data_IF_547698205820
#
_entry.id   IF_547698205820
#
_cell.length_a   1.000
_cell.length_b   1.000
_cell.length_c   1.000
_cell.angle_alpha   90.00
_cell.angle_beta   90.00
_cell.angle_gamma   90.00
#
_symmetry.space_group_name_H-M   'P 1'
#
loop_
_entity.id
_entity.type
_entity.pdbx_description
1 polymer ?
#
# COMPACT_ATOMS: atom_id res chain seq x y z
N UNK A 1 -15.23 21.37 -1.34
CA UNK A 1 -14.84 21.07 -2.46
C UNK A 1 -15.51 19.97 -3.29
N UNK A 2 -15.46 19.91 -4.68
CA UNK A 2 -15.86 18.62 -5.76
C UNK A 2 -14.28 18.19 -5.87
N UNK A 3 -13.81 16.92 -6.49
CA UNK A 3 -12.89 16.96 -7.25
C UNK A 3 -12.30 17.26 -8.31
N UNK A 4 -13.47 18.17 -8.89
CA UNK A 4 -13.03 18.50 -10.59
C UNK A 4 -12.27 20.24 -10.09
N UNK A 5 -13.14 20.92 -8.44
CA UNK A 5 -12.46 22.34 -8.31
C UNK A 5 -11.08 21.65 -8.09
N UNK A 6 -11.14 20.49 -7.54
CA UNK A 6 -9.44 20.65 -6.89
C UNK A 6 -8.42 20.44 -7.71
N UNK A 7 -8.44 19.58 -8.97
CA UNK A 7 -8.19 19.14 -10.18
C UNK A 7 -8.06 20.83 -10.49
N UNK A 8 -8.84 21.43 -10.63
CA UNK A 8 -8.63 22.98 -11.35
C UNK A 8 -7.51 23.98 -10.50
N UNK A 9 -7.43 23.43 -9.06
CA UNK A 9 -5.98 24.66 -8.65
C UNK A 9 -4.60 23.81 -8.52
N UNK A 10 -4.64 21.91 -8.95
CA UNK A 10 -3.20 21.71 -8.98
C UNK A 10 -3.00 22.33 -10.12
N UNK A 11 -1.43 22.68 -10.14
CA UNK A 11 -0.35 22.81 -10.84
C UNK A 11 -0.15 21.75 -11.80
N UNK A 12 0.91 22.27 -13.04
CA UNK A 12 1.63 20.63 -13.62
C UNK A 12 2.57 20.42 -12.89
N UNK A 13 3.58 20.93 -12.25
CA UNK A 13 4.08 20.57 -11.06
C UNK A 13 3.45 19.54 -9.84
N UNK A 14 2.61 19.70 -9.61
CA UNK A 14 2.08 19.14 -8.52
C UNK A 14 1.53 18.13 -9.26
N UNK A 15 0.65 17.92 -10.36
CA UNK A 15 0.25 16.65 -10.90
C UNK A 15 1.62 15.89 -11.45
N UNK A 16 2.76 16.05 -11.76
CA UNK A 16 3.94 15.80 -11.91
C UNK A 16 3.77 14.99 -10.55
N UNK A 17 4.37 15.71 -9.93
CA UNK A 17 4.78 15.10 -8.51
C UNK A 17 3.90 14.00 -7.57
N UNK A 18 2.56 14.32 -7.83
CA UNK A 18 1.69 12.99 -7.64
C UNK A 18 1.81 11.70 -8.20
N UNK A 19 2.72 11.82 -9.52
CA UNK A 19 3.06 10.61 -10.65
C UNK A 19 4.43 9.64 -9.53
N UNK A 20 5.21 10.52 -9.09
CA UNK A 20 6.40 9.74 -8.72
C UNK A 20 6.02 9.09 -7.01
N UNK A 21 6.49 8.50 -6.91
CA UNK A 21 6.70 7.78 -5.66
C UNK A 21 7.89 8.46 -4.43
N UNK A 22 7.02 8.78 -3.22
CA UNK A 22 7.17 9.90 -2.24
C UNK A 22 7.96 9.23 -1.11
N UNK A 23 9.12 9.70 -0.54
CA UNK A 23 10.08 9.02 0.16
C UNK A 23 9.06 8.19 1.76
N UNK A 24 9.98 7.13 1.90
CA UNK A 24 9.39 6.00 2.61
C UNK A 24 9.81 7.06 4.06
N UNK A 25 8.56 7.27 4.87
CA UNK A 25 8.81 7.57 5.92
C UNK A 25 8.57 7.13 7.14
N UNK A 26 7.57 5.63 6.63
CA UNK A 26 7.41 4.84 7.78
C UNK A 26 7.81 3.73 7.99
N UNK A 27 7.18 2.70 8.47
CA UNK A 27 7.58 1.45 8.58
C UNK A 27 7.59 0.35 7.31
N UNK A 28 7.06 0.76 6.29
CA UNK A 28 6.90 0.02 5.10
C UNK A 28 7.80 0.28 4.29
N UNK A 29 8.29 -1.11 3.60
CA UNK A 29 9.40 -1.05 2.92
C UNK A 29 9.73 -0.70 1.73
N UNK A 30 7.68 -0.21 1.14
CA UNK A 30 8.06 0.95 -0.65
C UNK A 30 7.94 2.46 -0.53
N UNK A 31 7.87 2.73 -1.09
CA UNK A 31 7.49 4.74 -1.25
C UNK A 31 6.03 4.71 -1.16
N UNK A 32 5.58 6.09 -0.55
CA UNK A 32 4.26 6.81 -0.43
C UNK A 32 3.76 7.02 -1.46
N UNK A 33 2.03 7.59 -1.52
CA UNK A 33 1.50 8.26 -2.70
C UNK A 33 1.27 9.23 -1.99
N UNK A 34 1.01 10.29 -2.92
CA UNK A 34 -0.01 11.88 -2.48
C UNK A 34 0.79 12.55 -1.91
N UNK A 35 1.11 12.77 -0.56
CA UNK A 35 1.75 13.94 -0.28
C UNK A 35 1.96 15.43 -0.80
N UNK A 36 0.69 16.28 -1.04
CA UNK A 36 0.87 17.13 -1.26
C UNK A 36 0.05 18.32 0.02
N UNK A 37 0.98 18.24 1.00
CA UNK A 37 0.58 19.08 2.18
C UNK A 37 -0.08 20.48 2.11
N UNK A 38 -0.24 20.88 1.16
CA UNK A 38 -0.24 22.54 1.06
C UNK A 38 -1.91 22.44 0.64
N UNK A 39 -2.17 21.47 0.71
CA UNK A 39 -3.95 21.11 0.04
C UNK A 39 -4.25 20.06 0.93
N UNK A 40 -3.82 19.88 2.30
CA UNK A 40 -4.14 18.76 2.66
C UNK A 40 -4.13 17.42 2.20
N UNK A 41 -3.30 16.85 1.23
CA UNK A 41 -3.22 15.39 0.85
C UNK A 41 -2.45 14.60 1.43
N UNK A 42 -2.50 13.64 2.08
CA UNK A 42 -2.04 13.04 2.74
C UNK A 42 -0.73 12.31 1.71
N UNK A 43 0.91 11.81 2.74
CA UNK A 43 1.04 10.38 1.81
C UNK A 43 1.00 9.35 2.47
N UNK A 44 0.19 8.78 1.58
CA UNK A 44 -0.09 7.33 1.82
C UNK A 44 1.08 6.29 1.92
N UNK A 45 1.30 5.94 3.02
CA UNK A 45 2.44 4.61 2.92
C UNK A 45 1.70 3.04 2.20
N UNK A 46 2.46 2.48 1.44
CA UNK A 46 2.28 1.10 0.81
C UNK A 46 3.39 0.22 0.92
N UNK A 47 3.06 -0.75 1.06
CA UNK A 47 3.65 -2.54 1.37
C UNK A 47 4.01 -3.46 0.29
N UNK A 48 4.55 -4.03 0.58
CA UNK A 48 4.56 -5.45 -0.97
C UNK A 48 3.79 -6.12 0.01
N UNK A 49 3.22 -7.04 -0.30
CA UNK A 49 2.24 -7.98 0.18
C UNK A 49 1.83 -9.33 -0.15
N UNK A 50 2.24 -9.66 -1.51
CA UNK A 50 2.15 -11.32 -1.98
C UNK A 50 2.74 -12.08 -0.84
N UNK A 51 4.06 -12.21 -0.53
CA UNK A 51 4.24 -13.19 0.72
C UNK A 51 4.30 -12.54 2.37
N UNK A 52 2.87 -11.91 2.40
CA UNK A 52 3.08 -10.89 3.69
C UNK A 52 3.37 -9.62 3.64
N UNK A 53 2.78 -9.20 4.75
CA UNK A 53 3.40 -7.48 4.96
C UNK A 53 4.85 -7.33 4.92
N UNK A 54 5.26 -6.23 4.29
CA UNK A 54 6.52 -6.31 4.46
C UNK A 54 6.81 -4.91 4.89
N UNK A 55 7.18 -5.35 6.52
CA UNK A 55 7.51 -4.27 7.57
C UNK A 55 8.82 -4.55 7.83
N UNK A 56 9.68 -2.82 7.99
CA UNK A 56 10.85 -2.89 8.36
C UNK A 56 11.14 -3.34 9.73
N UNK A 57 12.03 -4.58 9.92
CA UNK A 57 12.33 -4.83 11.45
C UNK A 57 12.73 -3.62 12.45
N UNK A 58 13.23 -2.87 12.10
CA UNK A 58 12.77 -1.91 13.50
C UNK A 58 11.89 -1.27 13.53
N UNK A 59 10.80 -1.46 13.26
CA UNK A 59 9.37 -0.86 13.65
C UNK A 59 8.63 -2.42 14.51
N UNK A 60 9.35 -3.29 15.07
CA UNK A 60 9.14 -3.93 15.54
C UNK A 60 7.70 -5.12 15.73
N UNK A 61 7.40 -5.02 14.83
CA UNK A 61 5.50 -5.40 14.08
C UNK A 61 5.95 -7.14 13.48
N UNK A 62 5.76 -7.66 13.76
CA UNK A 62 5.53 -9.18 13.23
C UNK A 62 4.37 -9.02 11.96
N UNK A 63 5.26 -9.87 10.92
CA UNK A 63 3.79 -9.60 9.83
C UNK A 63 4.02 -11.18 9.74
N UNK A 64 2.82 -12.28 9.41
CA UNK A 64 2.45 -13.42 8.82
C UNK A 64 3.08 -13.30 7.42
N UNK A 65 4.14 -14.35 7.07
CA UNK A 65 4.56 -14.69 5.78
C UNK A 65 3.30 -15.96 5.28
N UNK A 66 2.98 -15.75 3.96
CA UNK A 66 2.58 -16.34 3.28
C UNK A 66 3.68 -17.15 2.61
N UNK A 67 2.93 -18.49 1.66
CA UNK A 67 3.55 -19.17 0.30
C UNK A 67 3.43 -17.98 -0.60
N UNK A 68 4.00 -18.00 -1.68
CA UNK A 68 4.08 -17.18 -2.93
C UNK A 68 3.15 -17.54 -3.64
N UNK A 69 2.54 -16.41 -4.80
CA UNK A 69 1.42 -16.31 -5.64
C UNK A 69 1.66 -18.09 -6.57
N UNK A 70 2.64 -17.86 -6.98
CA UNK A 70 2.99 -19.22 -7.86
C UNK A 70 2.77 -20.73 -6.95
N UNK A 71 3.23 -20.71 -5.43
CA UNK A 71 2.85 -22.16 -5.06
C UNK A 71 1.27 -21.97 -4.83
N UNK A 72 0.65 -20.92 -4.09
CA UNK A 72 -0.72 -20.84 -4.18
C UNK A 72 -1.61 -21.32 -5.40
N UNK A 73 -1.03 -20.69 -6.57
CA UNK A 73 -2.00 -21.42 -7.92
C UNK A 73 -1.72 -23.28 -8.04
N UNK A 74 -0.57 -22.87 -7.59
CA UNK A 74 -0.30 -24.73 -8.04
C UNK A 74 -1.42 -25.72 -7.36
N UNK A 75 -2.09 -25.15 -6.05
CA UNK A 75 -3.02 -26.01 -5.30
C UNK A 75 -4.50 -26.06 -5.95
N UNK A 76 -4.64 -25.30 -7.23
CA UNK A 76 -5.38 -25.64 -8.08
C UNK A 76 -6.77 -25.84 -7.16
N UNK A 77 -7.03 -24.64 -5.86
CA UNK A 77 -7.95 -24.96 -4.95
C UNK A 77 -8.05 -23.47 -4.84
N UNK A 78 -8.91 -22.65 -5.37
CA UNK A 78 -9.59 -21.68 -5.38
C UNK A 78 -10.42 -21.15 -4.06
N UNK A 79 -10.70 -21.52 -2.87
CA UNK A 79 -11.47 -21.47 -1.58
C UNK A 79 -10.35 -21.56 -0.55
N UNK A 80 -8.96 -21.93 -0.79
CA UNK A 80 -8.34 -21.84 -0.24
C UNK A 80 -7.33 -20.67 -0.44
N UNK A 81 -7.31 -20.22 -1.49
CA UNK A 81 -6.24 -19.11 -2.25
C UNK A 81 -7.26 -17.96 -1.81
N UNK A 82 -8.82 -18.15 -1.47
CA UNK A 82 -9.58 -16.91 -1.24
C UNK A 82 -9.82 -16.45 0.41
N UNK A 83 -9.49 -17.67 1.23
CA UNK A 83 -9.30 -17.61 2.61
C UNK A 83 -8.20 -16.85 3.16
N UNK A 84 -6.79 -16.93 2.18
CA UNK A 84 -5.35 -16.72 2.06
C UNK A 84 -5.57 -14.88 1.95
N UNK A 85 -6.27 -14.40 0.74
CA UNK A 85 -6.75 -13.02 0.58
C UNK A 85 -7.38 -12.87 1.61
N UNK A 86 -8.43 -13.09 2.42
CA UNK A 86 -9.33 -12.90 3.73
C UNK A 86 -8.75 -12.34 4.91
N UNK A 87 -7.23 -13.06 5.02
CA UNK A 87 -6.48 -13.27 5.88
C UNK A 87 -5.45 -12.09 6.01
N UNK A 88 -5.15 -11.71 5.11
CA UNK A 88 -3.99 -10.86 4.67
C UNK A 88 -4.73 -9.57 4.63
N UNK A 89 -6.15 -9.16 4.10
CA UNK A 89 -7.01 -8.29 4.10
C UNK A 89 -7.34 -7.73 5.65
N UNK A 90 -7.65 -8.84 6.51
CA UNK A 90 -7.83 -8.68 8.00
C UNK A 90 -6.78 -8.14 8.78
N UNK A 91 -5.36 -8.53 8.19
CA UNK A 91 -4.17 -7.87 9.42
C UNK A 91 -3.71 -6.98 8.19
N UNK A 92 -4.32 -6.04 7.37
CA UNK A 92 -3.64 -5.02 7.12
C UNK A 92 -4.57 -4.13 7.49
N UNK A 93 -5.75 -4.67 7.71
CA UNK A 93 -6.85 -3.37 8.94
C UNK A 93 -6.42 -3.18 10.01
N UNK A 94 -6.03 -4.12 10.77
CA UNK A 94 -5.33 -4.03 12.11
C UNK A 94 -4.50 -3.09 12.73
N UNK A 95 -3.91 -2.16 11.68
CA UNK A 95 -2.76 -1.47 11.60
C UNK A 95 -3.68 -0.02 11.78
#
# INVERSE_FOLDING_TARGET
>A
MTLDEFMDILTLDDCINLLGGQPNTGCANTFGMGNLPEYGVPNVMTADGPAGLRILPKCGVNTTAWPCATLLASTWDEELVEKVGKSRSGRSKRK
#
